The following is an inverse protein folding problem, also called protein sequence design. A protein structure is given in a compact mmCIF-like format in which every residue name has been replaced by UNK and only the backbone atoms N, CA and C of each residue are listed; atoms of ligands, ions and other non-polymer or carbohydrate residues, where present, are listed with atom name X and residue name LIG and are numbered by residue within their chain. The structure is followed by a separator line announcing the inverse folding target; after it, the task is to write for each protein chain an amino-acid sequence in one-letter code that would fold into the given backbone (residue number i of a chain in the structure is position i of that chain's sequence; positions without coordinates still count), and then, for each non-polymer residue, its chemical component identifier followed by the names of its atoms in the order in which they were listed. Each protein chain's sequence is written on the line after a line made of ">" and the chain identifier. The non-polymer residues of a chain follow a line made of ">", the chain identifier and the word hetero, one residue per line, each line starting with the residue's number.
data_IF_924547274832
#
_entry.id   IF_924547274832
#
_cell.length_a   1.000
_cell.length_b   1.000
_cell.length_c   1.000
_cell.angle_alpha   90.00
_cell.angle_beta   90.00
_cell.angle_gamma   90.00
#
_symmetry.space_group_name_H-M   'P 1'
#
loop_
_entity.id
_entity.type
_entity.pdbx_description
1 polymer ?
#
# COMPACT_ATOMS: atom_id res chain seq x y z
N UNK A 1 -35.63 -10.65 12.50
CA UNK A 1 -35.28 -9.61 11.48
C UNK A 1 -35.36 -10.43 10.85
N UNK A 2 -36.15 -9.75 9.52
CA UNK A 2 -35.13 -10.54 8.58
C UNK A 2 -34.22 -9.94 7.36
N UNK A 3 -33.14 -11.06 7.34
CA UNK A 3 -32.17 -10.54 6.70
C UNK A 3 -32.60 -9.89 5.09
N UNK A 4 -32.23 -8.67 4.96
CA UNK A 4 -32.53 -7.96 3.56
C UNK A 4 -31.45 -9.05 2.71
N UNK A 5 -31.90 -9.88 1.82
CA UNK A 5 -31.22 -10.64 0.77
C UNK A 5 -30.77 -9.57 -0.21
N UNK A 6 -30.32 -8.62 -0.04
CA UNK A 6 -29.66 -7.50 -1.30
C UNK A 6 -28.72 -8.46 -2.18
N UNK A 7 -29.51 -8.85 -3.93
CA UNK A 7 -28.18 -9.77 -4.25
C UNK A 7 -27.03 -8.77 -4.43
N UNK A 8 -25.78 -9.76 -4.12
CA UNK A 8 -24.72 -9.37 -4.02
C UNK A 8 -23.74 -9.43 -5.14
N UNK A 9 -23.15 -9.25 -5.74
CA UNK A 9 -22.51 -9.47 -6.89
C UNK A 9 -20.92 -9.88 -6.33
N UNK A 10 -20.76 -9.20 -6.01
CA UNK A 10 -19.11 -9.20 -5.52
C UNK A 10 -19.12 -8.79 -4.06
N UNK A 11 -18.32 -9.88 -3.20
CA UNK A 11 -18.28 -9.18 -1.80
C UNK A 11 -16.67 -8.62 -1.29
N UNK A 12 -16.53 -7.98 -1.22
CA UNK A 12 -15.17 -7.04 -0.74
C UNK A 12 -14.68 -7.06 0.60
N UNK A 13 -13.89 -8.15 1.15
CA UNK A 13 -13.29 -8.51 2.08
C UNK A 13 -11.80 -7.57 2.41
N UNK A 14 -12.07 -6.39 3.56
CA UNK A 14 -11.40 -5.43 3.90
C UNK A 14 -11.58 -4.42 3.72
N UNK A 15 -11.31 -3.77 3.99
CA UNK A 15 -11.81 -1.75 3.46
C UNK A 15 -10.84 -1.19 3.88
N UNK A 16 -9.34 -1.15 3.80
CA UNK A 16 -7.98 -0.74 3.68
C UNK A 16 -8.17 0.09 2.26
N UNK A 17 -7.31 1.12 1.51
CA UNK A 17 -7.36 1.27 0.39
C UNK A 17 -7.58 0.83 -0.72
N UNK A 18 -7.16 -0.44 -0.97
CA UNK A 18 -7.64 -1.18 -2.22
C UNK A 18 -8.81 -2.29 -1.78
N UNK A 19 -9.14 -2.32 -1.16
CA UNK A 19 -10.15 -2.49 -0.64
C UNK A 19 -11.58 -1.71 -0.94
N UNK A 20 -11.46 -0.58 -0.17
CA UNK A 20 -12.72 0.50 -0.65
C UNK A 20 -12.46 1.00 -2.31
N UNK A 21 -10.97 1.38 -2.69
CA UNK A 21 -11.10 1.47 -4.12
C UNK A 21 -11.65 0.40 -4.99
N UNK A 22 -11.84 -0.89 -5.19
CA UNK A 22 -12.09 -2.01 -5.64
C UNK A 22 -13.53 -1.94 -5.31
N UNK A 23 -14.08 -1.58 -4.33
CA UNK A 23 -15.90 -1.47 -4.23
C UNK A 23 -16.13 -0.21 -4.48
N UNK A 24 -15.53 1.05 -4.94
CA UNK A 24 -15.90 1.97 -5.42
C UNK A 24 -15.66 2.14 -7.36
N UNK A 25 -14.53 1.24 -7.24
CA UNK A 25 -14.80 0.89 -9.04
C UNK A 25 -15.85 0.17 -9.45
N UNK A 26 -16.24 -0.89 -8.94
CA UNK A 26 -17.24 -1.55 -9.03
C UNK A 26 -18.27 -0.84 -9.37
N UNK A 27 -18.77 -0.22 -7.72
CA UNK A 27 -19.88 0.32 -8.13
C UNK A 27 -19.95 1.54 -9.14
N UNK A 28 -19.21 2.03 -9.66
CA UNK A 28 -18.85 3.00 -10.78
C UNK A 28 -19.73 2.35 -12.20
N UNK A 29 -19.25 0.89 -11.93
CA UNK A 29 -19.69 0.22 -13.09
C UNK A 29 -20.96 -0.21 -12.80
N UNK A 30 -21.81 -0.08 -11.89
CA UNK A 30 -23.18 -0.41 -12.00
C UNK A 30 -22.83 -2.53 -11.14
N UNK A 31 -21.91 -2.23 -10.66
CA UNK A 31 -22.01 -3.91 -9.76
C UNK A 31 -22.32 -3.75 -8.49
N UNK A 32 -22.85 -4.78 -7.88
CA UNK A 32 -23.48 -4.91 -7.01
C UNK A 32 -22.92 -5.47 -5.91
N UNK A 33 -21.79 -4.32 -4.62
CA UNK A 33 -20.61 -4.63 -3.85
C UNK A 33 -20.94 -4.48 -2.53
N UNK A 34 -21.14 -5.40 -2.19
CA UNK A 34 -20.96 -5.64 -0.20
C UNK A 34 -19.89 -5.39 -0.02
N UNK A 35 -18.89 -4.73 1.18
CA UNK A 35 -18.09 -4.74 1.72
C UNK A 35 -18.06 -5.00 3.61
N UNK A 36 -17.07 -5.72 3.61
CA UNK A 36 -17.07 -6.27 4.75
C UNK A 36 -15.69 -5.96 5.56
N UNK A 37 -15.58 -5.54 7.11
CA UNK A 37 -13.91 -5.39 7.39
C UNK A 37 -14.24 -5.50 8.92
N UNK A 38 -13.23 -6.97 9.64
CA UNK A 38 -13.11 -7.41 11.06
C UNK A 38 -12.97 -6.01 11.77
N UNK A 39 -12.38 -4.79 11.85
CA UNK A 39 -12.09 -3.28 12.38
C UNK A 39 -13.56 -2.74 12.68
N UNK A 40 -13.71 -2.02 13.84
CA UNK A 40 -14.82 -1.21 13.84
C UNK A 40 -14.60 0.39 13.53
N UNK A 41 -13.48 0.85 12.68
CA UNK A 41 -13.65 1.64 11.58
C UNK A 41 -12.28 1.53 10.43
N UNK A 42 -12.19 2.52 9.64
CA UNK A 42 -10.40 2.78 9.27
C UNK A 42 -9.36 3.16 10.12
N UNK A 43 -8.47 2.29 10.46
CA UNK A 43 -7.09 3.27 10.87
C UNK A 43 -7.01 4.19 11.24
N UNK A 44 -6.28 4.49 12.27
CA UNK A 44 -5.70 6.18 12.56
C UNK A 44 -4.21 6.53 12.13
N UNK A 45 -3.74 5.38 12.54
CA UNK A 45 -2.03 5.59 12.45
C UNK A 45 -2.01 4.05 10.80
N UNK A 46 -0.99 4.92 10.02
CA UNK A 46 -0.76 4.15 8.97
C UNK A 46 1.02 4.17 8.33
N UNK A 47 1.17 3.29 8.13
CA UNK A 47 2.82 3.68 7.16
C UNK A 47 3.08 3.82 5.76
N UNK A 48 1.97 3.98 5.58
CA UNK A 48 1.30 4.07 4.04
C UNK A 48 1.21 5.83 4.09
N UNK A 49 1.90 6.99 3.53
CA UNK A 49 1.60 8.15 3.95
C UNK A 49 2.13 9.00 2.17
N UNK A 50 1.97 7.92 1.05
CA UNK A 50 2.19 8.86 0.02
C UNK A 50 1.07 8.50 -1.70
N UNK A 51 0.95 9.03 -1.86
CA UNK A 51 0.51 8.38 -3.16
C UNK A 51 0.82 9.29 -4.60
N UNK A 52 1.35 8.03 -5.02
CA UNK A 52 2.28 8.00 -6.41
C UNK A 52 1.72 8.74 -7.85
N UNK A 53 2.14 9.54 -8.42
CA UNK A 53 1.49 10.25 -9.99
C UNK A 53 0.51 9.08 -10.51
N UNK A 54 0.55 8.35 -10.75
CA UNK A 54 -0.29 6.96 -11.07
C UNK A 54 -1.71 6.86 -10.00
N UNK A 55 -1.69 6.78 -9.25
CA UNK A 55 -3.16 6.65 -8.16
C UNK A 55 -3.30 7.96 -8.27
N UNK A 56 -2.82 9.64 -8.50
CA UNK A 56 -3.25 10.35 -8.61
C UNK A 56 -3.80 10.87 -9.64
N UNK A 57 -4.02 10.17 -10.98
CA UNK A 57 -4.69 9.98 -12.06
C UNK A 57 -6.14 9.19 -11.76
N UNK A 58 -5.91 8.31 -10.94
CA UNK A 58 -7.09 7.29 -11.01
C UNK A 58 -7.75 7.96 -9.81
N UNK A 59 -7.03 8.92 -8.54
CA UNK A 59 -8.20 9.67 -7.71
C UNK A 59 -9.02 10.68 -8.61
N UNK A 60 -8.14 11.49 -9.05
CA UNK A 60 -8.44 12.71 -10.17
C UNK A 60 -9.92 11.97 -11.56
N UNK A 61 -9.75 10.72 -11.51
CA UNK A 61 -11.08 10.48 -12.30
C UNK A 61 -11.89 9.78 -11.91
N UNK A 62 -12.12 9.64 -10.47
CA UNK A 62 -13.13 9.72 -9.38
C UNK A 62 -13.63 10.93 -8.86
N UNK A 63 -12.62 12.16 -9.33
CA UNK A 63 -13.15 13.30 -8.75
C UNK A 63 -12.85 13.30 -7.14
N UNK A 64 -11.90 12.47 -6.46
CA UNK A 64 -11.32 12.89 -5.35
C UNK A 64 -10.17 13.55 -5.07
N UNK A 65 -9.50 13.67 -6.26
CA UNK A 65 -8.10 14.48 -6.16
C UNK A 65 -8.38 15.92 -5.69
N UNK A 66 -9.25 16.49 -5.36
CA UNK A 66 -9.11 18.07 -5.64
C UNK A 66 -10.23 18.11 -3.61
N UNK A 67 -10.83 17.32 -3.27
CA UNK A 67 -10.68 17.03 -2.04
C UNK A 67 -9.31 16.31 -1.02
N UNK A 68 -8.42 15.46 -1.14
CA UNK A 68 -7.33 15.60 -1.08
C UNK A 68 -6.14 16.25 -1.23
N UNK A 69 -5.91 16.65 -2.05
CA UNK A 69 -4.89 17.91 -2.27
C UNK A 69 -4.38 18.87 -1.31
N UNK A 70 -5.34 19.31 -0.43
CA UNK A 70 -5.58 20.72 0.07
C UNK A 70 -4.60 19.99 1.82
N UNK A 71 -4.97 18.45 1.77
CA UNK A 71 -4.48 18.40 3.21
C UNK A 71 -3.67 16.73 3.11
N UNK A 72 -2.56 17.42 1.74
CA UNK A 72 -0.99 16.79 1.42
C UNK A 72 -0.06 17.80 1.08
N UNK A 73 1.29 17.06 1.52
CA UNK A 73 2.23 17.49 0.96
C UNK A 73 2.85 16.79 -0.36
N UNK A 74 2.76 18.44 -1.21
CA UNK A 74 3.46 18.15 -2.74
C UNK A 74 4.83 17.67 -2.52
N UNK A 75 5.52 16.67 -3.02
CA UNK A 75 6.77 16.45 -3.53
C UNK A 75 7.26 16.56 -5.33
N UNK A 76 8.22 17.14 -5.62
CA UNK A 76 8.40 17.04 -6.23
C UNK A 76 9.41 16.44 -7.47
N UNK A 77 10.88 15.82 -6.26
CA UNK A 77 11.24 15.26 -6.68
C UNK A 77 12.40 13.95 -5.55
N UNK A 78 13.07 12.79 -5.94
CA UNK A 78 13.70 12.16 -4.99
C UNK A 78 15.20 12.19 -4.58
N UNK A 79 15.53 12.64 -3.77
CA UNK A 79 17.48 13.06 -4.01
C UNK A 79 18.02 11.31 -3.13
N UNK A 80 18.79 10.76 -3.53
CA UNK A 80 19.17 9.49 -2.78
C UNK A 80 20.75 10.08 -2.41
N UNK A 81 20.96 9.79 -0.90
CA UNK A 81 22.20 10.25 -0.04
C UNK A 81 23.24 8.92 -0.08
N UNK A 82 24.32 9.23 0.34
CA UNK A 82 25.04 8.32 1.19
C UNK A 82 26.42 8.93 1.69
N UNK A 83 26.59 9.31 3.01
CA UNK A 83 26.93 10.09 3.89
C UNK A 83 26.43 11.56 3.62
N UNK A 84 27.34 12.46 3.22
CA UNK A 84 26.90 14.07 3.14
C UNK A 84 26.58 14.05 1.35
N UNK A 85 27.07 13.64 0.62
CA UNK A 85 26.80 13.76 -0.80
C UNK A 85 25.53 13.12 -1.16
N UNK A 86 24.70 13.99 -1.97
CA UNK A 86 23.66 13.47 -2.95
C UNK A 86 24.37 12.70 -4.38
N UNK A 87 24.09 11.73 -4.32
CA UNK A 87 24.54 11.00 -5.49
C UNK A 87 23.81 10.63 -6.55
N UNK A 88 22.24 11.00 -6.50
CA UNK A 88 21.37 11.32 -7.63
C UNK A 88 19.92 11.71 -7.08
N UNK A 89 19.73 12.61 -7.77
CA UNK A 89 18.40 12.97 -7.92
C UNK A 89 17.25 12.79 -9.26
N UNK A 90 15.65 12.17 -8.85
CA UNK A 90 15.10 11.79 -9.92
C UNK A 90 13.75 12.90 -9.56
N UNK A 91 13.55 14.28 -11.18
CA UNK A 91 12.64 14.28 -10.84
C UNK A 91 11.53 14.48 -11.83
N UNK A 92 10.69 14.28 -10.85
CA UNK A 92 9.09 14.18 -10.91
C UNK A 92 8.52 14.80 -12.33
N UNK A 93 8.32 16.23 -12.27
CA UNK A 93 8.39 17.07 -13.33
C UNK A 93 8.54 16.83 -14.80
N UNK A 94 9.98 15.88 -14.90
CA UNK A 94 10.04 15.18 -16.22
C UNK A 94 9.53 14.21 -16.64
N UNK A 95 8.46 13.67 -16.16
CA UNK A 95 7.37 12.63 -16.37
C UNK A 95 6.38 13.27 -17.25
N UNK A 96 6.06 14.45 -17.65
CA UNK A 96 5.31 15.02 -18.59
C UNK A 96 3.92 14.40 -18.49
N UNK A 97 3.67 14.59 -16.87
CA UNK A 97 2.15 13.97 -16.35
C UNK A 97 1.37 14.74 -16.09
N UNK A 98 0.03 14.63 -16.38
CA UNK A 98 -0.97 15.43 -16.03
C UNK A 98 -0.85 15.92 -14.23
N UNK A 99 -0.20 14.89 -13.41
CA UNK A 99 0.32 15.11 -12.09
C UNK A 99 1.73 14.66 -11.62
N UNK A 100 2.53 15.19 -12.07
CA UNK A 100 3.94 14.84 -12.21
C UNK A 100 4.66 15.09 -10.63
N UNK A 101 4.13 14.56 -9.77
CA UNK A 101 4.26 14.35 -7.89
C UNK A 101 3.69 13.66 -7.29
N UNK A 102 4.46 13.51 -6.09
CA UNK A 102 3.88 12.35 -5.29
C UNK A 102 3.32 13.31 -4.66
N UNK A 103 1.94 13.03 -3.70
CA UNK A 103 1.33 13.41 -2.12
C UNK A 103 1.38 12.97 -1.02
N UNK A 104 1.93 13.54 -0.09
CA UNK A 104 2.17 12.92 0.95
C UNK A 104 1.12 13.39 2.12
N UNK A 105 0.58 12.59 2.45
CA UNK A 105 -0.78 12.95 2.98
C UNK A 105 -0.89 11.23 4.32
N UNK A 106 -1.35 11.47 5.31
CA UNK A 106 -1.68 10.34 6.11
C UNK A 106 -2.77 9.45 5.28
N UNK A 107 -2.95 7.94 4.98
CA UNK A 107 -3.89 7.28 4.37
C UNK A 107 -5.02 7.44 5.00
N UNK A 108 -5.24 7.55 5.98
CA UNK A 108 -6.89 7.49 7.00
C UNK A 108 -7.21 8.57 5.99
N UNK A 109 -6.31 9.84 5.52
CA UNK A 109 -7.14 10.44 5.04
C UNK A 109 -7.95 10.02 3.47
N UNK A 110 -6.85 8.98 2.84
CA UNK A 110 -7.66 8.74 1.40
C UNK A 110 -8.72 7.60 1.49
N UNK A 111 -8.45 6.73 3.04
CA UNK A 111 -9.51 5.59 3.28
C UNK A 111 -10.95 6.57 3.37
N UNK A 112 -11.02 7.81 4.00
CA UNK A 112 -12.01 8.67 4.10
C UNK A 112 -12.51 8.94 3.07
N UNK A 113 -12.02 9.96 1.78
CA UNK A 113 -12.39 9.89 1.26
C UNK A 113 -13.18 8.45 0.47
N UNK A 114 -12.30 7.72 0.11
CA UNK A 114 -12.92 6.76 -0.81
C UNK A 114 -14.36 5.64 0.04
N UNK A 115 -13.93 6.41 1.20
CA UNK A 115 -15.51 5.56 2.20
C UNK A 115 -16.67 6.48 1.76
N UNK A 116 -16.64 7.57 2.20
CA UNK A 116 -17.13 8.79 1.68
C UNK A 116 -17.70 8.62 0.38
N UNK A 117 -16.90 8.64 -0.62
CA UNK A 117 -17.21 8.13 -2.36
C UNK A 117 -18.29 7.34 -2.04
N UNK A 118 -18.22 5.87 -1.58
CA UNK A 118 -18.59 4.54 -1.74
C UNK A 118 -19.98 4.85 -1.01
N UNK A 119 -20.18 5.37 0.23
CA UNK A 119 -21.67 5.97 0.74
C UNK A 119 -22.48 6.82 0.00
N UNK A 120 -21.62 7.84 -1.06
CA UNK A 120 -22.30 8.63 -2.07
C UNK A 120 -22.81 7.51 -3.37
N UNK A 121 -22.53 6.71 -3.35
CA UNK A 121 -23.01 5.26 -4.27
C UNK A 121 -23.87 4.47 -3.43
N UNK A 122 -24.20 4.74 -2.70
CA UNK A 122 -25.06 3.72 -1.60
C UNK A 122 -24.53 2.64 -1.17
N UNK A 123 -23.36 2.38 -0.82
CA UNK A 123 -22.38 1.33 0.10
C UNK A 123 -21.93 1.81 1.11
N UNK A 124 -22.42 1.04 2.13
CA UNK A 124 -21.60 1.10 3.48
C UNK A 124 -20.87 0.06 3.71
N UNK A 125 -19.89 0.32 4.51
CA UNK A 125 -19.04 -0.72 5.08
C UNK A 125 -19.69 -1.42 6.23
N UNK A 126 -19.66 -2.41 5.79
CA UNK A 126 -20.17 -3.37 7.12
C UNK A 126 -18.73 -3.53 8.20
N UNK A 127 -18.51 -2.77 8.98
CA UNK A 127 -17.10 -2.75 10.34
C UNK A 127 -18.02 -3.90 10.95
N UNK A 128 -16.99 -4.38 11.57
CA UNK A 128 -16.75 -5.70 12.77
C UNK A 128 -17.47 -6.74 12.28
N UNK A 129 -17.56 -6.86 10.78
CA UNK A 129 -17.56 -8.40 10.04
C UNK A 129 -16.27 -9.01 9.10
N UNK A 130 -16.37 -9.69 10.00
CA UNK A 130 -15.14 -11.10 9.52
C UNK A 130 -15.75 -11.83 8.63
N UNK A 131 -15.39 -12.11 7.54
CA UNK A 131 -15.47 -14.04 6.97
C UNK A 131 -15.18 -14.77 7.28
N UNK A 132 -15.87 -15.73 7.78
CA UNK A 132 -15.33 -17.17 8.37
C UNK A 132 -14.96 -18.18 7.52
N UNK A 133 -15.84 -18.12 6.87
CA UNK A 133 -15.70 -19.59 5.59
C UNK A 133 -16.04 -19.29 4.02
N UNK A 134 -15.57 -19.23 3.01
CA UNK A 134 -16.35 -19.95 2.20
C UNK A 134 -16.15 -20.82 1.03
N UNK A 135 -17.00 -21.07 0.18
CA UNK A 135 -16.99 -22.23 -0.90
C UNK A 135 -16.75 -21.93 -2.22
N UNK A 136 -15.67 -22.29 -2.58
CA UNK A 136 -15.57 -21.69 -4.27
C UNK A 136 -16.16 -22.42 -5.18
N UNK A 137 -17.01 -23.29 -4.97
CA UNK A 137 -18.12 -24.37 -5.57
C UNK A 137 -19.27 -23.68 -5.94
N UNK A 138 -19.98 -22.90 -4.49
CA UNK A 138 -20.72 -22.36 -5.03
C UNK A 138 -21.27 -21.08 -4.46
N UNK A 139 -20.15 -20.41 -4.54
CA UNK A 139 -20.32 -19.33 -4.09
C UNK A 139 -20.59 -18.90 -2.54
N UNK A 140 -20.81 -19.59 -1.90
CA UNK A 140 -21.70 -19.71 -0.43
C UNK A 140 -20.01 -18.48 0.75
N UNK A 141 -20.47 -17.51 1.17
CA UNK A 141 -19.75 -16.72 1.95
C UNK A 141 -20.78 -16.75 3.50
N UNK A 142 -19.65 -17.23 4.41
CA UNK A 142 -20.37 -17.26 5.72
C UNK A 142 -19.35 -15.95 6.69
N UNK A 143 -20.43 -15.14 7.23
CA UNK A 143 -19.81 -13.97 7.86
C UNK A 143 -20.42 -13.63 8.97
N UNK A 144 -19.17 -13.27 9.70
CA UNK A 144 -19.41 -13.18 11.04
C UNK A 144 -19.61 -11.53 11.74
N UNK A 145 -20.40 -11.32 12.37
CA UNK A 145 -20.35 -10.62 13.13
C UNK A 145 -19.89 -10.13 14.39
N UNK A 146 -19.19 -9.25 14.96
CA UNK A 146 -18.40 -9.31 15.80
C UNK A 146 -18.74 -7.97 16.97
N UNK A 147 -18.76 -8.73 18.32
CA UNK A 147 -18.97 -7.56 18.71
C UNK A 147 -18.11 -7.74 20.88
N UNK A 148 -18.44 -6.35 21.16
CA UNK A 148 -17.08 -6.33 21.91
C UNK A 148 -17.94 -6.52 23.34
N UNK A 149 -17.25 -7.44 24.27
CA UNK A 149 -18.27 -7.33 25.74
C UNK A 149 -17.14 -7.36 26.54
N UNK A 150 -17.46 -7.05 27.79
CA UNK A 150 -16.97 -7.05 28.60
C UNK A 150 -16.63 -8.15 29.54
N UNK A 151 -15.66 -9.18 29.59
CA UNK A 151 -15.37 -10.22 29.81
C UNK A 151 -14.27 -9.99 31.10
N UNK A 152 -14.63 -10.90 31.99
CA UNK A 152 -13.48 -11.44 33.67
C UNK A 152 -14.22 -10.57 34.83
N UNK A 153 -13.91 -11.16 35.92
CA UNK A 153 -14.15 -10.84 37.13
C UNK A 153 -12.39 -11.22 38.05
N UNK A 154 -12.25 -10.06 38.74
CA UNK A 154 -12.47 -8.90 39.20
C UNK A 154 -12.26 -7.62 38.53
N UNK A 155 -11.17 -7.48 37.37
CA UNK A 155 -11.04 -7.03 36.13
C UNK A 155 -11.36 -7.02 35.02
N UNK A 156 -12.65 -6.72 34.58
CA UNK A 156 -12.97 -6.58 33.09
C UNK A 156 -12.44 -6.25 32.24
N UNK A 157 -11.83 -7.05 30.88
CA UNK A 157 -11.28 -7.17 29.90
C UNK A 157 -12.33 -6.66 28.94
N UNK A 158 -12.38 -5.96 27.69
CA UNK A 158 -12.89 -6.08 26.83
C UNK A 158 -12.98 -6.97 25.60
N UNK A 159 -13.14 -7.93 25.22
CA UNK A 159 -13.15 -9.23 23.99
C UNK A 159 -13.92 -8.89 22.85
N UNK A 160 -13.91 -9.46 21.86
CA UNK A 160 -14.06 -9.56 20.73
C UNK A 160 -15.08 -10.78 20.70
N UNK A 161 -16.07 -10.93 20.70
CA UNK A 161 -16.75 -12.15 20.29
C UNK A 161 -18.02 -12.19 19.13
N UNK A 162 -18.32 -13.33 18.85
CA UNK A 162 -19.45 -13.24 17.50
C UNK A 162 -20.71 -13.15 18.15
N UNK A 163 -21.18 -12.18 17.65
CA UNK A 163 -22.74 -11.56 18.37
C UNK A 163 -24.04 -12.32 17.75
N UNK A 164 -23.44 -12.86 16.07
CA UNK A 164 -23.95 -12.98 15.11
C UNK A 164 -23.26 -13.73 13.70
N UNK A 165 -24.27 -14.99 13.07
CA UNK A 165 -23.63 -15.08 11.78
C UNK A 165 -24.74 -14.56 10.27
N UNK A 166 -24.49 -14.95 9.38
CA UNK A 166 -25.19 -14.52 7.98
C UNK A 166 -24.26 -14.80 6.91
N UNK A 167 -25.21 -15.29 6.02
CA UNK A 167 -24.24 -16.04 4.84
C UNK A 167 -24.75 -15.20 3.37
N UNK A 168 -24.11 -14.93 3.18
CA UNK A 168 -24.43 -13.89 1.14
C UNK A 168 -23.51 -15.07 0.31
N UNK A 169 -23.80 -15.13 -0.90
CA UNK A 169 -23.86 -15.86 -2.08
C UNK A 169 -23.19 -15.14 -3.36
N UNK A 170 -22.10 -14.23 -3.10
CA UNK A 170 -21.89 -13.64 -4.41
C UNK A 170 -21.31 -13.99 -5.38
N UNK A 171 -21.13 -13.63 -6.82
CA UNK A 171 -20.46 -14.00 -8.11
C UNK A 171 -18.71 -14.22 -7.39
N UNK A 172 -18.55 -13.48 -6.83
CA UNK A 172 -17.17 -13.22 -6.83
C UNK A 172 -16.84 -12.92 -5.28
N UNK A 173 -15.74 -13.17 -5.02
CA UNK A 173 -15.12 -12.54 -3.62
C UNK A 173 -14.10 -12.16 -4.00
N UNK A 174 -13.75 -10.65 -3.40
CA UNK A 174 -12.02 -10.62 -3.60
C UNK A 174 -11.67 -10.02 -2.03
N UNK A 175 -10.69 -10.72 -1.84
CA UNK A 175 -9.47 -10.42 -0.55
C UNK A 175 -8.52 -9.42 -0.87
N UNK A 176 -9.02 -8.37 0.37
CA UNK A 176 -8.33 -6.96 0.64
C UNK A 176 -7.60 -7.41 2.20
N UNK A 177 -7.74 -7.84 2.35
CA UNK A 177 -7.76 -7.93 4.20
C UNK A 177 -6.71 -7.95 4.53
N UNK A 178 -5.58 -7.49 3.57
CA UNK A 178 -4.15 -7.52 4.50
C UNK A 178 -2.91 -8.38 4.96
N UNK A 179 -1.76 -7.95 5.06
CA UNK A 179 -0.69 -9.04 4.95
C UNK A 179 -1.15 -10.46 5.91
N UNK A 180 -2.11 -10.21 6.60
CA UNK A 180 -2.72 -11.59 7.12
C UNK A 180 -3.81 -12.44 6.70
N UNK A 181 -3.85 -12.56 5.21
CA UNK A 181 -5.47 -12.64 4.99
C UNK A 181 -5.70 -14.15 5.00
N UNK A 182 -7.24 -13.62 5.46
CA UNK A 182 -7.61 -15.26 5.78
C UNK A 182 -8.17 -15.78 4.34
N UNK A 183 -8.65 -14.82 3.46
CA UNK A 183 -9.11 -15.19 2.16
C UNK A 183 -7.90 -16.15 1.20
N UNK A 184 -6.68 -15.23 1.45
CA UNK A 184 -5.54 -16.11 0.95
C UNK A 184 -5.35 -17.89 1.36
N UNK A 185 -5.10 -17.07 2.51
CA UNK A 185 -4.62 -18.48 3.28
C UNK A 185 -6.12 -19.87 3.45
N UNK A 186 -7.31 -19.66 3.03
CA UNK A 186 -8.56 -20.09 2.83
C UNK A 186 -7.99 -20.76 1.28
N UNK A 187 -7.53 -19.96 0.24
CA UNK A 187 -7.29 -20.93 -0.89
C UNK A 187 -6.09 -21.26 -1.15
N UNK A 188 -5.02 -21.74 0.17
CA UNK A 188 -3.94 -22.10 0.04
C UNK A 188 -2.85 -22.07 -0.91
N UNK A 189 -3.19 -20.43 -1.00
CA UNK A 189 -2.32 -19.74 -1.85
C UNK A 189 -1.24 -19.22 -0.95
N UNK A 190 0.61 -19.41 -0.95
CA UNK A 190 1.51 -19.62 -0.81
C UNK A 190 2.13 -18.41 -0.62
N UNK A 191 2.44 -17.34 0.31
CA UNK A 191 3.36 -16.38 0.24
C UNK A 191 5.25 -16.85 0.12
N UNK A 192 5.46 -16.46 -1.12
CA UNK A 192 7.12 -16.61 -1.30
C UNK A 192 7.51 -15.53 0.08
N UNK A 193 8.21 -15.44 0.69
CA UNK A 193 8.74 -14.28 1.65
C UNK A 193 10.70 -14.85 1.61
N UNK A 194 11.34 -13.24 1.61
CA UNK A 194 12.58 -13.75 2.77
C UNK A 194 12.72 -13.75 4.37
N UNK A 195 13.54 -14.45 4.15
CA UNK A 195 14.10 -15.50 5.52
C UNK A 195 14.26 -14.53 6.52
N UNK A 196 14.69 -13.09 5.96
CA UNK A 196 14.98 -11.78 7.84
C UNK A 196 13.32 -10.52 6.83
N UNK A 197 12.72 -10.32 7.91
CA UNK A 197 12.05 -8.90 7.60
C UNK A 197 13.16 -7.82 7.99
N UNK A 198 12.98 -6.70 7.28
CA UNK A 198 13.45 -5.35 7.14
C UNK A 198 13.02 -3.80 8.48
N UNK A 199 13.65 -4.41 9.52
CA UNK A 199 13.09 -3.31 10.68
C UNK A 199 13.27 -1.99 10.48
N UNK A 200 12.41 -1.86 10.56
CA UNK A 200 12.34 0.01 10.57
C UNK A 200 12.33 0.44 12.07
N UNK A 201 13.24 1.92 12.05
CA UNK A 201 12.72 2.77 13.27
C UNK A 201 11.76 3.85 12.75
N UNK A 202 10.55 4.59 12.97
CA UNK A 202 9.98 5.38 12.46
C UNK A 202 9.56 6.06 13.65
N UNK A 203 9.60 7.80 13.17
CA UNK A 203 9.51 9.19 13.82
C UNK A 203 8.71 10.07 13.02
N UNK A 204 7.89 10.20 13.56
CA UNK A 204 6.97 11.95 13.50
C UNK A 204 7.64 13.25 14.23
N UNK A 205 8.15 13.74 13.67
CA UNK A 205 8.45 15.51 14.27
C UNK A 205 8.51 16.54 13.56
N UNK A 206 8.12 17.67 13.87
CA UNK A 206 8.77 18.89 13.47
C UNK A 206 9.85 18.88 13.25
N UNK A 207 9.99 19.73 12.13
CA UNK A 207 11.33 20.03 11.61
C UNK A 207 11.88 21.56 11.92
N UNK A 208 13.14 21.99 12.37
CA UNK A 208 13.38 23.28 12.81
C UNK A 208 13.43 24.06 11.52
N UNK A 209 13.19 23.52 10.25
CA UNK A 209 12.91 24.07 8.63
C UNK A 209 11.90 23.51 7.83
N UNK A 210 11.73 24.34 6.90
CA UNK A 210 10.37 23.60 6.03
C UNK A 210 11.63 22.45 5.52
N UNK A 211 11.19 21.52 5.93
CA UNK A 211 11.74 20.17 4.67
C UNK A 211 11.78 20.01 3.35
N UNK A 212 11.19 20.90 2.61
CA UNK A 212 11.08 21.43 1.09
C UNK A 212 10.15 20.64 0.68
N UNK A 213 10.09 19.96 -0.59
CA UNK A 213 9.72 19.51 -1.82
C UNK A 213 10.34 18.34 -2.00
N UNK A 214 11.41 17.53 -1.54
CA UNK A 214 12.13 16.63 -2.01
C UNK A 214 12.05 15.33 -1.14
N UNK A 215 11.84 14.19 -1.56
CA UNK A 215 12.01 12.81 -0.56
C UNK A 215 13.28 12.76 -0.50
N UNK A 216 13.94 12.90 1.17
CA UNK A 216 15.23 11.94 0.55
C UNK A 216 15.43 11.43 0.98
N UNK A 217 16.12 9.77 0.54
CA UNK A 217 16.47 8.66 0.42
C UNK A 217 18.09 8.53 0.61
N UNK A 218 18.26 7.90 2.19
CA UNK A 218 19.88 7.02 2.25
C UNK A 218 19.81 6.04 2.44
N UNK A 219 20.89 5.52 1.51
CA UNK A 219 21.48 4.42 1.14
C UNK A 219 23.00 3.98 1.72
N UNK A 220 22.99 3.13 2.68
CA UNK A 220 24.56 2.99 2.83
C UNK A 220 24.52 1.33 3.84
N UNK A 221 25.75 1.16 4.45
CA UNK A 221 25.98 -0.46 5.06
C UNK A 221 24.88 -0.56 5.83
N UNK A 222 23.71 0.25 6.59
CA UNK A 222 22.74 -0.46 7.10
C UNK A 222 21.48 -0.65 6.36
N UNK A 223 21.80 -0.48 5.11
CA UNK A 223 20.12 -0.44 4.34
C UNK A 223 19.99 0.83 4.39
N UNK A 224 18.41 1.11 4.02
CA UNK A 224 17.84 1.97 4.02
C UNK A 224 17.28 2.97 4.64
N UNK A 225 17.23 4.08 4.49
CA UNK A 225 16.46 5.35 5.42
C UNK A 225 15.61 6.23 4.31
N UNK A 226 15.04 6.97 5.15
CA UNK A 226 14.10 7.63 4.64
C UNK A 226 13.85 9.00 5.39
N UNK A 227 13.51 10.63 4.79
CA UNK A 227 12.75 11.17 5.04
C UNK A 227 11.75 11.91 4.22
N UNK A 228 10.87 12.10 4.98
CA UNK A 228 9.73 12.07 3.93
C UNK A 228 9.04 13.63 4.54
N UNK A 229 9.29 14.65 3.27
CA UNK A 229 8.14 15.95 3.94
C UNK A 229 7.02 15.99 4.60
N UNK A 230 5.99 16.09 5.35
CA UNK A 230 4.42 16.32 5.53
C UNK A 230 3.96 17.78 5.41
N UNK A 231 4.42 18.56 5.45
CA UNK A 231 3.88 19.59 5.35
C UNK A 231 4.01 20.41 6.45
N UNK A 232 3.60 21.57 6.64
CA UNK A 232 3.52 22.46 8.02
C UNK A 232 4.95 22.23 8.73
N UNK A 233 6.02 21.95 8.30
CA UNK A 233 6.81 22.28 8.64
C UNK A 233 7.47 20.77 9.41
N UNK A 234 6.69 19.89 8.91
CA UNK A 234 6.75 18.12 9.87
C UNK A 234 7.50 17.23 8.77
N UNK A 235 7.95 16.48 9.00
CA UNK A 235 8.83 15.67 8.65
C UNK A 235 8.44 13.98 9.58
N UNK A 236 8.70 12.88 8.63
CA UNK A 236 8.88 11.14 9.12
C UNK A 236 10.05 10.98 8.77
N UNK A 237 11.36 10.42 9.31
CA UNK A 237 11.91 9.54 9.33
C UNK A 237 11.45 8.10 9.66
N UNK A 238 11.98 7.15 8.43
CA UNK A 238 12.20 6.19 8.87
C UNK A 238 13.80 5.26 8.06
N UNK A 239 14.45 4.96 9.41
CA UNK A 239 15.67 4.05 9.45
C UNK A 239 15.77 2.74 9.57
N UNK A 240 16.59 1.82 8.61
CA UNK A 240 16.35 0.65 8.63
C UNK A 240 17.51 -0.22 10.02
N UNK A 241 16.99 -0.64 10.88
CA UNK A 241 18.02 -0.88 12.22
C UNK A 241 17.78 -2.50 12.20
N UNK A 242 18.67 -3.00 12.93
CA UNK A 242 19.29 -4.29 13.14
C UNK A 242 18.18 -4.95 13.71
N UNK A 243 17.42 -4.58 14.69
CA UNK A 243 16.15 -5.13 15.80
C UNK A 243 15.64 -4.23 15.95
N UNK A 244 14.10 -4.80 16.28
CA UNK A 244 13.21 -4.13 16.99
C UNK A 244 13.29 -3.52 18.49
N UNK A 245 14.08 -3.75 19.09
CA UNK A 245 14.96 -2.98 20.33
C UNK A 245 15.88 -1.82 20.05
N UNK A 246 16.20 -2.05 18.99
CA UNK A 246 16.99 -0.77 18.63
C UNK A 246 16.70 0.39 18.31
N UNK A 247 14.73 0.43 18.74
CA UNK A 247 13.46 1.71 18.45
C UNK A 247 13.68 2.46 19.77
N UNK A 248 13.82 3.59 19.75
CA UNK A 248 13.46 4.11 20.91
C UNK A 248 12.69 5.27 20.71
N UNK A 249 11.57 5.43 21.20
CA UNK A 249 10.93 6.80 21.25
C UNK A 249 11.34 8.11 21.50
N UNK A 250 12.76 8.38 21.52
CA UNK A 250 13.54 9.40 22.20
C UNK A 250 14.00 10.13 21.51
N UNK A 251 14.35 11.25 21.41
CA UNK A 251 14.99 12.62 20.54
C UNK A 251 16.03 12.50 20.65
N UNK A 252 17.10 12.15 21.35
CA UNK A 252 18.50 11.20 21.93
C UNK A 252 18.82 10.09 20.50
N UNK A 253 17.86 9.21 20.58
CA UNK A 253 18.02 8.16 19.57
C UNK A 253 17.71 8.60 18.15
N UNK A 254 16.47 9.50 17.52
CA UNK A 254 16.67 9.90 16.96
C UNK A 254 17.46 11.32 16.15
N UNK A 255 18.20 11.80 17.05
CA UNK A 255 19.28 12.39 16.64
C UNK A 255 20.51 11.32 16.44
N UNK A 256 20.79 10.94 17.35
CA UNK A 256 21.67 9.70 17.15
C UNK A 256 22.23 9.18 15.91
N UNK A 257 20.55 8.53 15.31
CA UNK A 257 20.22 8.36 13.62
C UNK A 257 20.58 9.14 13.16
N UNK A 258 19.80 10.35 12.95
CA UNK A 258 19.61 11.33 12.05
C UNK A 258 21.90 11.68 11.87
N UNK A 259 22.87 11.57 13.07
CA UNK A 259 23.44 12.35 13.01
C UNK A 259 24.68 10.99 12.15
N UNK A 260 24.35 9.97 12.52
CA UNK A 260 24.96 8.81 11.86
C UNK A 260 24.90 8.49 10.29
N UNK A 261 23.43 8.52 9.93
CA UNK A 261 22.98 8.05 8.52
C UNK A 261 22.52 9.60 8.00
N UNK A 262 22.43 10.87 8.23
CA UNK A 262 21.64 11.74 7.69
C UNK A 262 22.70 13.31 8.34
N UNK A 263 23.78 13.27 8.25
CA UNK A 263 25.17 14.78 9.08
C UNK A 263 24.63 15.18 8.20
N UNK A 264 23.89 15.74 7.14
CA UNK A 264 23.53 16.99 6.03
C UNK A 264 22.28 17.46 7.00
N UNK A 265 21.11 16.61 7.63
CA UNK A 265 20.21 17.15 8.18
C UNK A 265 20.32 17.83 9.60
N UNK A 266 19.69 18.99 9.94
CA UNK A 266 19.40 19.44 11.27
C UNK A 266 18.93 18.50 11.89
N UNK A 267 19.23 18.46 13.25
CA UNK A 267 18.79 17.69 14.63
C UNK A 267 17.89 18.68 15.46
N UNK A 268 18.07 19.96 15.81
CA UNK A 268 17.01 20.72 15.73
C UNK A 268 15.58 20.27 15.14
N UNK A 269 15.14 20.74 16.39
CA UNK A 269 13.51 20.39 15.68
C UNK A 269 12.56 20.02 17.20
N UNK A 270 11.10 19.83 16.79
CA UNK A 270 10.15 19.50 18.00
C UNK A 270 9.92 18.57 18.71
N UNK A 271 9.27 18.04 19.66
CA UNK A 271 8.85 16.63 19.85
C UNK A 271 8.55 15.97 18.96
N UNK A 272 8.93 14.88 19.17
CA UNK A 272 8.21 13.63 18.61
C UNK A 272 6.85 13.33 18.81
N UNK A 273 6.51 13.82 17.57
CA UNK A 273 4.23 13.46 17.88
C UNK A 273 3.65 11.92 17.55
N UNK A 274 4.85 11.12 16.74
CA UNK A 274 4.68 9.86 16.79
C UNK A 274 6.19 8.78 16.23
N UNK A 275 6.13 7.56 16.95
CA UNK A 275 6.44 6.82 16.55
C UNK A 275 6.26 4.97 16.82
N UNK A 276 7.20 4.15 15.89
CA UNK A 276 6.70 2.85 16.16
C UNK A 276 8.25 2.30 15.49
N UNK A 277 8.61 1.08 16.10
CA UNK A 277 9.48 0.08 15.06
C UNK A 277 8.30 -1.04 14.34
N UNK A 278 8.37 -1.03 12.96
CA UNK A 278 7.90 -1.59 12.06
C UNK A 278 8.17 -2.81 11.03
N UNK A 279 8.56 -4.02 10.78
CA UNK A 279 8.80 -5.00 10.45
C UNK A 279 8.02 -4.90 9.20
N UNK A 280 8.76 -5.44 8.03
CA UNK A 280 8.67 -5.20 7.10
C UNK A 280 9.00 -6.60 6.01
N UNK A 281 8.46 -7.61 5.59
CA UNK A 281 9.15 -8.87 4.85
C UNK A 281 8.43 -8.60 3.50
N UNK A 282 9.27 -8.13 2.23
CA UNK A 282 8.97 -8.65 0.81
C UNK A 282 8.09 -9.66 0.79
N UNK A 283 7.37 -9.87 0.05
CA UNK A 283 6.31 -11.07 0.04
C UNK A 283 5.32 -10.91 -1.33
N UNK A 284 5.15 -12.33 -1.80
CA UNK A 284 4.17 -11.92 -3.45
C UNK A 284 3.79 -13.58 -2.78
N UNK A 285 2.45 -13.51 -3.36
CA UNK A 285 1.67 -14.68 -3.26
C UNK A 285 1.90 -15.15 -4.63
N UNK A 286 2.05 -16.63 -5.05
CA UNK A 286 2.39 -17.51 -6.04
C UNK A 286 1.22 -17.35 -7.00
N UNK A 287 -0.11 -16.74 -6.89
CA UNK A 287 -0.94 -16.64 -7.80
C UNK A 287 -1.71 -15.67 -6.98
N UNK A 288 -2.24 -14.82 -8.21
CA UNK A 288 -3.43 -13.73 -7.28
C UNK A 288 -4.88 -14.05 -7.06
N UNK A 289 -4.65 -15.30 -7.17
CA UNK A 289 -6.41 -15.94 -6.82
C UNK A 289 -6.57 -16.82 -7.85
N UNK A 290 -7.86 -17.80 -8.06
CA UNK A 290 -8.47 -18.61 -8.27
C UNK A 290 -10.05 -18.72 -8.88
N UNK A 291 -10.60 -19.62 -9.76
CA UNK A 291 -12.25 -19.68 -9.91
C UNK A 291 -13.08 -18.21 -9.58
N UNK A 292 -13.71 -17.88 -7.97
CA UNK A 292 -14.64 -16.97 -8.26
C UNK A 292 -13.70 -15.94 -6.79
N UNK A 293 -12.64 -16.46 -6.49
CA UNK A 293 -11.89 -15.79 -5.96
C UNK A 293 -10.28 -14.93 -5.71
N UNK A 294 -10.44 -13.75 -5.79
CA UNK A 294 -9.22 -12.51 -6.17
C UNK A 294 -8.90 -12.14 -4.86
N UNK A 295 -7.46 -11.43 -5.26
CA UNK A 295 -6.36 -10.91 -3.94
C UNK A 295 -6.15 -9.41 -4.80
N UNK A 296 -6.09 -8.80 -4.03
CA UNK A 296 -5.66 -7.25 -4.38
C UNK A 296 -4.69 -6.67 -3.24
N UNK A 297 -3.96 -6.19 -3.47
CA UNK A 297 -3.12 -5.31 -2.73
C UNK A 297 -2.28 -5.78 -1.24
N UNK A 298 -2.53 -5.73 -0.26
CA UNK A 298 -1.22 -6.62 0.93
C UNK A 298 -1.69 -8.17 0.77
N UNK A 299 -3.15 -8.44 0.39
CA UNK A 299 -3.30 -9.87 0.44
C UNK A 299 -2.43 -10.26 -0.19
N UNK A 300 -2.04 -9.79 -1.64
CA UNK A 300 -1.26 -10.72 -2.78
C UNK A 300 0.42 -10.10 -2.57
N UNK A 301 0.73 -9.31 -2.14
CA UNK A 301 2.25 -8.71 -2.36
C UNK A 301 2.70 -7.84 -1.19
N UNK A 302 3.61 -7.97 -0.99
CA UNK A 302 4.29 -6.83 0.13
C UNK A 302 5.58 -6.59 -0.32
N UNK A 303 5.71 -4.80 -0.58
CA UNK A 303 7.14 -4.26 -0.36
C UNK A 303 8.11 -3.79 0.87
N UNK A 304 9.65 -3.01 0.61
CA UNK A 304 9.28 -2.57 2.00
C UNK A 304 8.81 -0.56 1.95
N UNK A 305 8.54 0.00 3.07
CA UNK A 305 8.22 0.86 3.45
C UNK A 305 9.00 2.39 2.56
N UNK A 306 9.83 2.11 1.99
CA UNK A 306 10.65 2.86 1.77
C UNK A 306 10.03 3.72 0.67
N UNK A 307 9.67 2.99 -0.34
CA UNK A 307 9.07 3.77 -1.56
C UNK A 307 7.39 3.36 -1.48
N UNK A 308 6.63 3.53 -0.89
CA UNK A 308 5.43 3.07 -0.41
C UNK A 308 4.72 2.40 -2.03
N UNK A 309 5.09 1.29 -2.48
CA UNK A 309 5.00 0.91 -3.47
C UNK A 309 3.46 0.18 -3.41
N UNK A 310 3.33 -0.53 -2.15
CA UNK A 310 2.26 -1.73 -2.06
C UNK A 310 1.07 -1.03 -2.38
N UNK A 311 0.93 -0.14 -1.26
CA UNK A 311 -0.44 0.48 -1.18
C UNK A 311 -0.60 1.14 -3.02
N UNK A 312 0.27 2.02 -2.88
CA UNK A 312 -0.14 2.64 -4.84
C UNK A 312 0.12 1.66 -5.46
N UNK A 313 0.42 0.40 -6.05
CA UNK A 313 0.47 -0.65 -6.61
C UNK A 313 -0.88 -1.07 -6.57
N UNK A 314 -1.36 -1.51 -5.02
CA UNK A 314 -2.90 -2.07 -4.69
C UNK A 314 -3.77 -1.34 -5.39
N UNK A 315 -4.09 -0.36 -5.45
CA UNK A 315 -4.35 0.95 -6.00
C UNK A 315 -5.09 0.55 -7.17
N UNK A 316 -4.15 0.69 -8.27
CA UNK A 316 -3.71 -0.07 -10.11
C UNK A 316 -4.14 -1.09 -10.26
N UNK A 317 -4.16 -2.48 -9.20
CA UNK A 317 -4.40 -3.57 -9.14
C UNK A 317 -6.31 -3.51 -9.12
N UNK A 318 -6.94 -2.89 -7.82
CA UNK A 318 -8.09 -2.82 -7.49
C UNK A 318 -8.60 -2.15 -8.93
N UNK A 319 -8.46 -0.97 -9.27
CA UNK A 319 -8.73 -0.90 -10.78
C UNK A 319 -9.09 -2.01 -12.03
N UNK A 320 -7.89 -2.49 -12.07
CA UNK A 320 -8.28 -3.81 -13.07
C UNK A 320 -8.42 -4.47 -12.62
N UNK A 321 -8.60 -5.20 -11.60
CA UNK A 321 -9.36 -6.69 -11.62
C UNK A 321 -11.13 -5.99 -11.24
N UNK A 322 -11.24 -4.60 -10.41
CA UNK A 322 -12.71 -4.35 -11.00
C UNK A 322 -13.29 -3.80 -12.70
N UNK A 323 -12.70 -3.58 -13.07
CA UNK A 323 -12.69 -3.37 -14.84
C UNK A 323 -12.95 -4.84 -15.11
N UNK A 324 -12.00 -6.14 -15.27
CA UNK A 324 -12.29 -7.11 -15.42
C UNK A 324 -13.79 -7.97 -14.89
N UNK A 325 -13.58 -7.76 -13.85
CA UNK A 325 -15.19 -8.48 -13.14
C UNK A 325 -16.39 -7.98 -13.36
N UNK A 326 -16.45 -6.61 -13.60
CA UNK A 326 -17.28 -5.84 -14.39
C UNK A 326 -17.66 -6.62 -15.81
N UNK A 327 -16.49 -6.63 -16.77
CA UNK A 327 -16.75 -7.07 -17.92
C UNK A 327 -17.56 -8.78 -18.09
N UNK A 328 -17.06 -9.45 -16.99
CA UNK A 328 -17.36 -10.94 -16.62
C UNK A 328 -18.19 -10.68 -16.14
N UNK A 329 -18.87 -9.89 -15.10
CA UNK A 329 -20.43 -9.92 -14.94
C UNK A 329 -21.39 -9.18 -15.84
N UNK A 330 -21.33 -8.41 -16.57
CA UNK A 330 -21.82 -8.02 -17.80
C UNK A 330 -21.55 -8.70 -18.92
N UNK A 331 -21.12 -10.19 -18.78
CA UNK A 331 -21.00 -11.33 -20.22
C UNK A 331 -20.50 -10.69 -21.67
N UNK A 332 -19.54 -10.01 -21.21
CA UNK A 332 -18.24 -9.40 -22.14
C UNK A 332 -17.35 -9.98 -22.26
N UNK A 333 -16.91 -10.71 -20.74
CA UNK A 333 -15.21 -11.35 -21.02
C UNK A 333 -15.66 -13.23 -20.66
N UNK A 334 -14.84 -13.56 -20.48
CA UNK A 334 -14.62 -15.18 -19.85
C UNK A 334 -14.12 -14.71 -18.46
N UNK A 335 -13.78 -16.23 -17.84
CA UNK A 335 -13.21 -16.09 -16.44
C UNK A 335 -11.59 -15.86 -16.69
N UNK A 336 -11.08 -16.29 -17.80
CA UNK A 336 -10.07 -16.59 -18.15
C UNK A 336 -9.26 -14.80 -18.46
N UNK A 337 -9.77 -13.94 -18.73
CA UNK A 337 -9.43 -12.42 -18.19
C UNK A 337 -8.73 -12.08 -16.65
N UNK A 338 -9.15 -13.18 -15.65
CA UNK A 338 -8.88 -13.05 -14.46
C UNK A 338 -7.83 -13.75 -14.30
N UNK A 339 -7.34 -14.79 -14.90
CA UNK A 339 -5.72 -15.31 -14.68
C UNK A 339 -4.94 -14.78 -15.61
N UNK A 340 -5.11 -13.39 -16.61
CA UNK A 340 -4.67 -12.73 -16.83
C UNK A 340 -3.74 -11.50 -16.02
N UNK A 341 -5.15 -11.12 -14.92
CA UNK A 341 -5.13 -10.48 -14.27
C UNK A 341 -3.54 -10.60 -13.53
N UNK A 342 -4.05 -11.98 -12.64
CA UNK A 342 -3.19 -12.96 -12.07
C UNK A 342 -1.59 -13.25 -12.21
N UNK A 343 -1.62 -13.09 -13.75
CA UNK A 343 0.23 -13.04 -14.51
C UNK A 343 0.69 -12.12 -14.31
N UNK A 344 0.25 -10.84 -14.95
CA UNK A 344 0.58 -9.98 -15.24
C UNK A 344 1.37 -9.27 -13.97
N UNK A 345 0.23 -9.32 -12.49
CA UNK A 345 0.72 -8.19 -11.35
C UNK A 345 1.74 -9.86 -10.55
N UNK A 346 1.78 -10.93 -11.10
CA UNK A 346 2.90 -11.36 -10.70
C UNK A 346 4.11 -11.41 -11.11
N UNK A 347 4.08 -10.97 -11.97
CA UNK A 347 5.54 -11.10 -13.04
C UNK A 347 5.96 -9.26 -12.88
N UNK A 348 5.15 -8.72 -12.14
CA UNK A 348 5.58 -7.09 -12.47
C UNK A 348 5.62 -6.88 -10.52
N UNK A 349 5.64 -7.46 -10.05
CA UNK A 349 5.88 -8.09 -9.01
C UNK A 349 7.22 -8.68 -8.12
N UNK A 350 7.19 -9.62 -9.22
CA UNK A 350 8.06 -10.64 -9.21
C UNK A 350 9.39 -9.81 -9.58
N UNK A 351 9.81 -8.99 -10.83
CA UNK A 351 10.52 -8.07 -11.36
C UNK A 351 11.33 -7.23 -10.18
N UNK A 352 10.20 -6.90 -9.89
CA UNK A 352 10.65 -5.88 -8.42
C UNK A 352 11.36 -6.08 -7.11
N UNK A 353 10.62 -7.48 -6.80
CA UNK A 353 11.07 -8.23 -6.05
C UNK A 353 12.42 -9.13 -5.39
N UNK A 354 12.48 -9.44 -7.09
CA UNK A 354 13.69 -10.13 -7.71
C UNK A 354 14.34 -9.66 -8.29
N UNK A 355 14.80 -8.49 -8.24
CA UNK A 355 15.66 -7.55 -9.83
C UNK A 355 16.59 -8.11 -10.16
N UNK A 356 17.58 -8.80 -9.83
CA UNK A 356 18.41 -10.14 -9.89
C UNK A 356 18.17 -10.73 -11.02
N UNK A 357 16.82 -11.24 -11.76
CA UNK A 357 16.36 -12.07 -12.33
C UNK A 357 16.60 -11.27 -13.90
N UNK A 358 17.05 -10.75 -14.30
CA UNK A 358 17.54 -9.71 -15.39
C UNK A 358 16.36 -8.58 -15.87
N UNK A 359 15.23 -8.51 -14.67
CA UNK A 359 14.38 -7.08 -15.22
C UNK A 359 15.20 -5.73 -14.81
N UNK A 360 16.32 -5.46 -14.19
CA UNK A 360 16.81 -4.17 -14.08
C UNK A 360 18.10 -4.01 -14.46
N UNK A 361 18.72 -3.49 -15.57
CA UNK A 361 19.74 -3.46 -16.34
C UNK A 361 20.22 -1.90 -16.17
N UNK A 362 21.65 -1.83 -16.05
CA UNK A 362 22.19 -0.40 -15.71
C UNK A 362 22.62 -0.24 -17.22
N UNK A 363 22.32 0.94 -18.42
CA UNK A 363 23.33 1.48 -19.43
C UNK A 363 24.44 2.28 -19.30
N UNK A 364 25.38 2.20 -20.49
CA UNK A 364 26.45 3.10 -20.42
C UNK A 364 26.66 4.36 -19.55
N UNK A 365 25.34 5.57 -19.44
CA UNK A 365 24.82 6.47 -19.08
C UNK A 365 24.94 6.41 -17.42
N UNK A 366 24.71 4.72 -16.73
CA UNK A 366 24.67 5.29 -15.50
C UNK A 366 26.06 5.27 -14.65
N UNK A 367 25.95 6.11 -13.70
CA UNK A 367 27.47 6.07 -12.80
C UNK A 367 27.86 4.93 -12.00
N UNK A 368 28.81 4.81 -11.91
CA UNK A 368 29.17 3.51 -10.82
C UNK A 368 28.43 3.27 -9.67
N UNK A 369 28.15 4.32 -8.89
CA UNK A 369 27.31 4.39 -7.74
C UNK A 369 25.69 3.94 -8.64
N UNK A 370 25.31 4.39 -9.03
CA UNK A 370 24.09 3.86 -9.71
C UNK A 370 23.97 2.70 -9.93
N UNK A 371 25.11 2.08 -11.09
CA UNK A 371 24.98 0.64 -11.09
C UNK A 371 25.04 -0.13 -9.77
N UNK A 372 25.84 0.02 -9.01
CA UNK A 372 25.94 -0.29 -7.05
C UNK A 372 24.86 -0.52 -6.64
N UNK A 373 23.97 0.45 -6.51
CA UNK A 373 22.75 0.60 -5.57
C UNK A 373 21.43 0.60 -6.63
N UNK A 374 21.70 0.01 -7.74
CA UNK A 374 20.80 -0.28 -8.42
C UNK A 374 19.22 -0.93 -8.19
N UNK A 375 19.14 -2.12 -7.27
CA UNK A 375 18.02 -2.70 -6.74
C UNK A 375 17.32 -1.71 -5.29
N UNK A 376 18.78 -1.00 -4.50
CA UNK A 376 18.41 -0.43 -3.73
C UNK A 376 17.45 0.82 -4.77
N UNK A 377 17.75 1.58 -5.60
CA UNK A 377 17.20 2.64 -6.27
C UNK A 377 15.65 2.39 -6.54
N UNK A 378 15.82 1.16 -7.11
CA UNK A 378 14.57 0.41 -7.85
C UNK A 378 13.59 -0.05 -6.39
N UNK A 379 13.87 -0.13 -5.11
CA UNK A 379 12.95 -0.83 -4.26
C UNK A 379 12.61 0.52 -3.59
N UNK A 380 13.26 1.61 -3.43
CA UNK A 380 13.11 2.82 -2.74
C UNK A 380 12.58 3.83 -3.37
N UNK A 381 12.61 3.71 -4.86
CA UNK A 381 11.89 4.82 -5.51
C UNK A 381 10.07 4.93 -5.41
N UNK A 382 9.48 6.23 -5.09
CA UNK A 382 7.85 6.03 -4.71
C UNK A 382 7.38 6.53 -6.07
N UNK A 383 7.69 5.26 -7.11
CA UNK A 383 6.67 5.26 -8.33
C UNK A 383 6.00 4.30 -8.39
N UNK A 384 5.25 3.63 -9.14
CA UNK A 384 4.89 2.40 -9.66
C UNK A 384 4.49 2.31 -11.22
N UNK A 385 4.34 1.36 -11.58
CA UNK A 385 4.32 1.06 -13.21
C UNK A 385 5.30 1.69 -14.21
N UNK A 386 5.00 2.38 -15.50
CA UNK A 386 5.65 2.94 -15.83
C UNK A 386 5.74 4.25 -15.93
N UNK A 387 5.65 5.19 -14.60
CA UNK A 387 6.28 6.02 -14.12
C UNK A 387 7.66 5.74 -13.51
N UNK A 388 7.57 4.61 -12.98
CA UNK A 388 8.87 3.91 -11.95
C UNK A 388 9.97 3.74 -13.00
N UNK A 389 9.47 3.40 -14.62
CA UNK A 389 10.93 2.43 -15.30
C UNK A 389 11.46 4.23 -16.27
N UNK A 390 10.28 5.21 -16.23
CA UNK A 390 10.66 6.64 -16.88
C UNK A 390 11.48 7.48 -15.94
N UNK A 391 11.19 7.12 -13.99
CA UNK A 391 12.31 7.41 -13.65
C UNK A 391 13.58 7.19 -13.71
N UNK A 392 13.36 5.78 -13.74
CA UNK A 392 14.72 5.02 -13.34
C UNK A 392 15.25 5.44 -14.80
N UNK A 393 14.84 5.69 -16.18
CA UNK A 393 16.06 6.09 -17.08
C UNK A 393 16.62 7.05 -17.10
N UNK A 394 16.02 8.22 -16.00
CA UNK A 394 16.94 9.75 -15.97
C UNK A 394 18.08 9.41 -14.99
N UNK A 395 18.78 8.11 -14.66
CA UNK A 395 19.68 7.98 -13.92
C UNK A 395 20.48 6.67 -14.85
N UNK A 396 20.15 6.57 -16.07
CA UNK A 396 20.53 5.25 -16.79
C UNK A 396 20.40 3.92 -16.57
N UNK A 397 18.89 3.65 -15.70
CA UNK A 397 18.58 2.34 -15.15
C UNK A 397 17.04 2.10 -15.95
N UNK A 398 17.36 1.02 -16.58
CA UNK A 398 16.09 0.08 -17.65
C UNK A 398 15.79 -0.74 -16.72
N UNK A 399 14.17 -0.51 -16.30
CA UNK A 399 13.77 -1.88 -16.11
C UNK A 399 12.24 -2.38 -16.99
N UNK A 400 12.49 -3.51 -16.78
CA UNK A 400 11.26 -4.26 -17.97
C UNK A 400 10.53 -5.18 -16.72
N UNK A 401 9.57 -5.25 -16.14
CA UNK A 401 8.73 -5.96 -15.97
C UNK A 401 8.04 -7.02 -16.26
N UNK A 402 8.76 -7.19 -17.65
CA UNK A 402 7.69 -8.66 -18.63
C UNK A 402 6.54 -7.47 -19.44
N UNK A 403 6.08 -8.37 -20.49
CA UNK A 403 5.17 -7.66 -21.54
C UNK A 403 3.67 -7.66 -20.47
N UNK A 404 3.12 -6.20 -20.91
CA UNK A 404 1.67 -5.75 -20.07
C UNK A 404 1.09 -6.78 -20.92
#
# INVERSE_FOLDING_TARGET
>A
MAAHKEKTDVLVVGAGPAGLMTALQLRRRKVQVQVIDKHWRTGTHSYALALHPSSLNQLHDLGLLDELSPHGQRVDAVGFYQGEDRRCRFSFPDLRRQFPYVLVLPQSRLEGALETALGKEQVKVLWNHRLQAFSESDGHAEIARLEQVASGYPIARMEWTVAGTFTARPAFVVGADGYRSLVRDRLGIKLTAEDKPNIFSVYEREAAEDPGHEVKVILDSNGASVMWPMGQNRCRWSFQVAHADDHEPTLERLNTLISQRAPWASRAGGPISWSSAVMFAPRLAERFGRGRVWLVGDAAHMAGPVGVQSMNAGLLEATDLAGRLARILGGQAKNDLLEDYSDRHQRRWDALLNPGGGGLVANASATPWVKEHAEGLLSCMPATGDDLQRLLRQVGLEFNPGPD
#
